data_IF_083785314922
#
_entry.id   IF_083785314922
#
_cell.length_a   1.000
_cell.length_b   1.000
_cell.length_c   1.000
_cell.angle_alpha   90.00
_cell.angle_beta   90.00
_cell.angle_gamma   90.00
#
_symmetry.space_group_name_H-M   'P 1'
#
loop_
_entity.id
_entity.type
_entity.pdbx_description
1 polymer ?
#
# COMPACT_ATOMS: atom_id res chain seq x y z
N UNK A 1 13.86 1.33 19.17
CA UNK A 1 13.03 0.91 18.10
C UNK A 1 11.95 0.30 17.13
N UNK A 2 11.16 -0.77 18.29
CA UNK A 2 9.83 -0.78 18.25
C UNK A 2 8.82 0.28 17.80
N UNK A 3 8.56 1.31 18.15
CA UNK A 3 7.59 1.73 17.83
C UNK A 3 7.23 2.73 16.35
N UNK A 4 8.76 3.07 15.70
CA UNK A 4 8.49 3.39 14.83
C UNK A 4 8.41 2.69 13.63
N UNK A 5 8.42 1.27 13.76
CA UNK A 5 8.19 0.15 12.72
C UNK A 5 6.31 0.10 12.90
N UNK A 6 6.13 -0.02 14.09
CA UNK A 6 4.43 -0.03 14.19
C UNK A 6 3.68 1.07 13.80
N UNK A 7 4.20 2.71 13.91
CA UNK A 7 3.94 3.80 13.37
C UNK A 7 3.77 3.77 11.54
N UNK A 8 5.17 2.80 11.29
CA UNK A 8 5.15 2.84 9.83
C UNK A 8 4.38 2.25 9.39
N UNK A 9 4.09 0.86 9.61
CA UNK A 9 3.18 0.53 9.33
C UNK A 9 1.36 0.37 9.76
N UNK A 10 1.09 1.32 10.76
CA UNK A 10 -0.08 2.10 10.84
C UNK A 10 -0.34 3.20 9.58
N UNK A 11 0.75 3.64 9.39
CA UNK A 11 0.66 4.52 8.47
C UNK A 11 0.61 3.81 6.97
N UNK A 12 1.02 3.12 6.61
CA UNK A 12 1.14 2.42 5.13
C UNK A 12 -0.22 1.65 5.59
N UNK A 13 -1.00 1.14 6.36
CA UNK A 13 -2.05 0.61 6.84
C UNK A 13 -3.87 1.62 6.06
N UNK A 14 -3.31 2.61 6.72
CA UNK A 14 -3.73 4.27 6.44
C UNK A 14 -3.71 4.33 4.95
N UNK A 15 -2.92 4.21 4.05
CA UNK A 15 -2.61 4.47 3.15
C UNK A 15 -3.48 3.57 2.16
N UNK A 16 -2.92 2.52 2.53
CA UNK A 16 -3.62 1.47 1.74
C UNK A 16 -5.50 1.61 1.81
N UNK A 17 -6.14 1.66 2.86
CA UNK A 17 -7.57 1.77 3.08
C UNK A 17 -7.77 3.27 2.24
N UNK A 18 -6.76 4.48 2.24
CA UNK A 18 -7.07 5.25 1.48
C UNK A 18 -7.08 5.11 0.31
N UNK A 19 -6.60 4.04 -0.72
CA UNK A 19 -6.13 4.11 -2.02
C UNK A 19 -7.52 3.24 -2.43
N UNK A 20 -7.96 2.06 -1.48
CA UNK A 20 -9.16 1.49 -1.56
C UNK A 20 -10.62 1.96 -1.78
N UNK A 21 -10.49 3.00 -0.65
CA UNK A 21 -11.61 4.20 -0.49
C UNK A 21 -11.79 4.97 -2.41
N UNK A 22 -10.35 5.53 -2.85
CA UNK A 22 -10.50 6.30 -3.95
C UNK A 22 -10.62 5.56 -4.80
N UNK A 23 -10.21 3.98 -4.78
CA UNK A 23 -10.29 3.33 -6.11
C UNK A 23 -8.88 3.21 -6.78
N UNK A 24 -7.77 4.39 -6.35
CA UNK A 24 -6.55 4.55 -7.08
C UNK A 24 -5.20 4.21 -6.44
N UNK A 25 -4.50 3.33 -6.65
CA UNK A 25 -3.00 3.78 -6.13
C UNK A 25 -1.59 3.82 -6.62
N UNK A 26 -1.10 4.36 -6.12
CA UNK A 26 0.05 5.06 -6.61
C UNK A 26 1.34 3.94 -6.07
N UNK A 27 2.11 3.65 -7.65
CA UNK A 27 2.88 2.85 -7.04
C UNK A 27 4.11 2.96 -8.29
N UNK A 28 5.42 2.75 -7.77
CA UNK A 28 6.41 3.41 -8.26
C UNK A 28 6.93 2.43 -9.59
N UNK A 29 6.50 2.46 -10.59
CA UNK A 29 7.00 2.02 -11.72
C UNK A 29 7.83 2.88 -12.92
N UNK A 30 8.96 2.22 -12.89
CA UNK A 30 10.15 3.05 -13.68
C UNK A 30 10.70 3.78 -12.82
N UNK A 31 10.98 4.98 -13.90
CA UNK A 31 11.45 6.47 -13.17
C UNK A 31 10.63 7.23 -12.70
N UNK A 32 9.55 7.03 -12.73
CA UNK A 32 8.17 7.51 -11.66
C UNK A 32 7.11 6.97 -11.31
N UNK A 33 6.45 7.83 -10.58
CA UNK A 33 5.44 7.02 -10.09
C UNK A 33 4.09 7.24 -10.81
N UNK A 34 3.60 5.65 -11.05
CA UNK A 34 2.18 5.63 -12.40
C UNK A 34 0.84 5.30 -11.09
N UNK A 35 0.05 6.16 -11.25
CA UNK A 35 -0.83 6.19 -10.44
C UNK A 35 -1.90 4.83 -11.04
N UNK A 36 -2.30 3.69 -10.48
CA UNK A 36 -3.22 2.61 -11.14
C UNK A 36 -4.68 2.92 -10.71
N UNK A 37 -5.78 2.95 -11.35
CA UNK A 37 -7.16 2.77 -11.04
C UNK A 37 -7.71 1.83 -11.12
N UNK A 38 -8.61 1.46 -10.24
CA UNK A 38 -9.49 -0.18 -9.92
C UNK A 38 -10.09 -0.26 -11.24
N UNK A 39 -10.77 0.64 -11.84
CA UNK A 39 -11.33 0.81 -13.17
C UNK A 39 -10.47 0.41 -14.24
N UNK A 40 -9.25 0.93 -14.48
CA UNK A 40 -8.46 0.80 -16.04
C UNK A 40 -7.87 -0.99 -15.59
N UNK A 41 -7.07 -0.88 -14.51
CA UNK A 41 -6.23 -1.83 -14.34
C UNK A 41 -6.46 -2.80 -12.60
N UNK A 42 -7.77 -3.26 -12.70
CA UNK A 42 -7.96 -4.12 -11.51
C UNK A 42 -7.19 -5.09 -10.76
N UNK A 43 -6.47 -5.75 -11.89
CA UNK A 43 -5.77 -6.69 -11.51
C UNK A 43 -4.27 -6.66 -10.63
N UNK A 44 -3.72 -5.33 -11.21
CA UNK A 44 -2.47 -4.44 -10.87
C UNK A 44 -3.21 -3.87 -9.72
N UNK A 45 -3.94 -3.42 -9.63
CA UNK A 45 -4.63 -2.33 -8.03
C UNK A 45 -4.97 -3.35 -7.37
N UNK A 46 -4.95 -4.46 -6.99
CA UNK A 46 -5.23 -5.24 -5.94
C UNK A 46 -4.07 -6.02 -5.73
N UNK A 47 -3.68 -6.51 -6.93
CA UNK A 47 -1.93 -6.79 -6.21
C UNK A 47 -1.00 -5.71 -6.08
N UNK A 48 -1.38 -4.01 -5.83
CA UNK A 48 -0.11 -3.57 -5.43
C UNK A 48 -0.72 -3.60 -3.95
N UNK A 49 -2.37 -3.23 -3.66
CA UNK A 49 -3.01 -3.15 -2.51
C UNK A 49 -2.24 -4.24 -1.64
N UNK A 50 -3.22 -5.32 -2.44
CA UNK A 50 -2.46 -6.90 -0.94
C UNK A 50 -0.70 -6.72 -0.97
N UNK A 51 0.24 -6.25 -1.35
CA UNK A 51 1.56 -6.23 -0.85
C UNK A 51 1.58 -4.97 -0.35
N UNK A 52 1.28 -3.81 0.12
CA UNK A 52 1.12 -3.02 0.81
C UNK A 52 0.21 -3.16 1.86
N UNK A 53 -0.67 -4.02 2.15
CA UNK A 53 -1.56 -4.63 3.19
C UNK A 53 -0.37 -5.46 3.87
N UNK A 54 0.44 -6.53 3.00
CA UNK A 54 0.81 -7.30 3.48
C UNK A 54 2.24 -6.71 4.39
N UNK A 55 2.75 -5.86 3.85
CA UNK A 55 3.72 -5.12 4.32
C UNK A 55 3.89 -4.59 5.40
N UNK A 56 2.44 -3.97 5.65
CA UNK A 56 2.12 -2.85 6.45
C UNK A 56 2.20 -4.18 7.94
N UNK A 57 1.11 -5.42 7.55
CA UNK A 57 1.05 -6.13 8.61
C UNK A 57 2.86 -6.72 8.60
N UNK A 58 3.43 -7.06 8.30
CA UNK A 58 5.04 -7.63 8.77
C UNK A 58 5.59 -6.18 9.41
N UNK A 59 5.29 -4.78 8.79
CA UNK A 59 5.98 -3.94 9.66
C UNK A 59 5.49 -4.26 11.59
N UNK A 60 4.26 -4.51 11.52
CA UNK A 60 3.34 -4.59 12.70
C UNK A 60 3.52 -5.81 13.77
N UNK A 61 3.77 -7.15 12.83
CA UNK A 61 3.77 -8.22 13.69
C UNK A 61 5.11 -9.00 13.71
N UNK A 62 6.30 -8.52 12.56
CA UNK A 62 7.26 -9.43 13.01
C UNK A 62 8.32 -8.48 13.14
N UNK A 63 8.53 -7.18 13.08
CA UNK A 63 9.66 -6.35 13.57
C UNK A 63 8.78 -5.20 14.92
#
# INVERSE_FOLDING_TARGET
>A
MKPFFVLLGALLSLYVVTCVMRGSVVVSWGPGARTFRRDDHPRWFWASVGIYALLALALIVVF
#
